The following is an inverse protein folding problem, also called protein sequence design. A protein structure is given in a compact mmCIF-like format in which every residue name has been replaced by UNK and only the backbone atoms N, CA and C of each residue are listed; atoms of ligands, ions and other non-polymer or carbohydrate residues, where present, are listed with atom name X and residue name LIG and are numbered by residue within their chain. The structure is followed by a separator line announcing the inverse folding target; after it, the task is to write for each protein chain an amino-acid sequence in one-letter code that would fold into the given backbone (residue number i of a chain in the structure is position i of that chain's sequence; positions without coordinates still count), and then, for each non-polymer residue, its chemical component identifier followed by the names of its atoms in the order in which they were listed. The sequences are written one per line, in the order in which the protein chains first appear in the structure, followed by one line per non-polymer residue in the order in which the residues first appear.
data_IF_186667532193
#
_entry.id   IF_186667532193
#
_cell.length_a   1.000
_cell.length_b   1.000
_cell.length_c   1.000
_cell.angle_alpha   90.00
_cell.angle_beta   90.00
_cell.angle_gamma   90.00
#
_symmetry.space_group_name_H-M   'P 1'
#
loop_
_entity.id
_entity.type
_entity.pdbx_description
1 polymer ?
#
# COMPACT_ATOMS: atom_id res chain seq x y z
N UNK A 1 19.48 11.95 -5.06
CA UNK A 1 19.10 12.86 -4.44
C UNK A 1 18.76 14.20 -5.04
N UNK A 2 19.01 14.69 -6.09
CA UNK A 2 18.68 15.80 -6.59
C UNK A 2 17.56 15.76 -7.03
N UNK A 3 16.66 15.22 -7.53
CA UNK A 3 15.58 15.15 -7.62
C UNK A 3 14.31 15.21 -6.90
N UNK A 4 14.52 14.33 -5.61
CA UNK A 4 13.56 14.55 -4.43
C UNK A 4 13.77 15.87 -3.79
N UNK A 5 15.37 16.50 -3.69
CA UNK A 5 14.95 17.47 -3.17
C UNK A 5 14.69 18.95 -4.38
N UNK A 6 14.76 18.92 -5.10
CA UNK A 6 14.09 19.71 -6.55
C UNK A 6 12.58 19.53 -5.65
N UNK A 7 11.79 18.30 -5.93
CA UNK A 7 10.46 18.07 -5.34
C UNK A 7 10.03 18.99 -4.34
N UNK A 8 10.93 18.68 -2.88
CA UNK A 8 10.75 18.83 -2.09
C UNK A 8 10.93 20.65 -1.61
N UNK A 9 11.68 21.62 -2.44
CA UNK A 9 11.69 22.66 -2.10
C UNK A 9 10.45 23.09 -3.12
N UNK A 10 10.05 22.51 -3.66
CA UNK A 10 8.27 23.09 -4.72
C UNK A 10 6.92 23.14 -3.61
N UNK A 11 7.16 21.57 -3.13
CA UNK A 11 6.37 20.88 -2.72
C UNK A 11 6.02 20.64 -0.74
N UNK A 12 5.91 21.69 0.03
CA UNK A 12 6.31 21.80 1.36
C UNK A 12 5.26 20.17 1.74
N UNK A 13 4.63 19.33 1.64
CA UNK A 13 4.25 18.12 1.86
C UNK A 13 5.54 17.13 1.81
N UNK A 14 6.11 17.13 0.96
CA UNK A 14 7.04 16.25 0.53
C UNK A 14 8.48 16.41 1.71
N UNK A 15 8.39 15.37 2.28
CA UNK A 15 9.54 15.95 3.71
C UNK A 15 10.64 14.56 3.66
N UNK A 16 11.84 14.87 2.44
CA UNK A 16 12.93 13.57 2.16
C UNK A 16 13.52 13.38 3.77
N UNK A 17 13.58 12.11 4.00
CA UNK A 17 14.28 11.57 4.74
C UNK A 17 15.61 10.78 3.92
N UNK A 18 16.77 10.69 4.34
CA UNK A 18 18.30 9.93 3.98
C UNK A 18 18.79 9.20 4.93
N UNK A 19 18.58 7.92 4.83
CA UNK A 19 19.27 6.82 6.08
C UNK A 19 21.04 7.15 5.45
N UNK A 20 21.36 7.09 6.95
CA UNK A 20 23.16 6.99 6.76
C UNK A 20 23.67 6.04 5.89
N UNK A 21 22.89 4.78 5.94
CA UNK A 21 23.07 3.80 4.68
C UNK A 21 22.38 3.19 4.38
N UNK A 22 22.86 1.84 4.00
CA UNK A 22 21.32 0.71 3.40
C UNK A 22 20.54 -0.05 5.12
N UNK A 23 19.83 0.18 4.77
CA UNK A 23 19.05 -0.54 6.38
C UNK A 23 18.54 -1.78 5.69
N UNK A 24 18.27 -1.79 4.20
CA UNK A 24 17.12 -2.90 3.70
C UNK A 24 15.79 -2.56 3.76
N UNK A 25 15.40 -3.37 2.89
CA UNK A 25 13.91 -3.03 2.67
C UNK A 25 12.64 -2.70 3.93
N UNK A 26 12.90 -3.79 4.39
CA UNK A 26 11.47 -3.62 5.50
C UNK A 26 12.08 -2.62 6.66
N UNK A 27 13.96 -2.61 7.28
CA UNK A 27 13.43 -1.27 8.29
C UNK A 27 13.45 -0.31 7.48
N UNK A 28 13.48 -0.08 6.18
CA UNK A 28 13.28 1.23 5.63
C UNK A 28 11.50 1.47 5.03
N UNK A 29 10.91 0.31 5.18
CA UNK A 29 9.33 0.26 5.03
C UNK A 29 8.44 0.38 6.71
N UNK A 30 8.89 0.06 7.25
CA UNK A 30 9.28 0.32 8.88
C UNK A 30 9.42 1.49 9.42
N UNK A 31 10.50 2.37 8.99
CA UNK A 31 10.38 3.99 9.37
C UNK A 31 10.01 4.70 8.76
N UNK A 32 9.61 4.53 7.63
CA UNK A 32 8.36 5.74 6.96
C UNK A 32 6.66 5.26 7.71
N UNK A 33 6.44 4.46 7.99
CA UNK A 33 5.24 4.28 8.85
C UNK A 33 5.58 4.58 9.82
N UNK A 34 6.62 4.09 10.45
CA UNK A 34 7.10 4.74 12.15
C UNK A 34 6.43 6.51 12.01
N UNK A 35 7.31 7.59 10.73
CA UNK A 35 7.01 8.35 11.09
C UNK A 35 5.41 9.00 10.20
N UNK A 36 4.80 8.23 9.91
CA UNK A 36 3.47 9.10 9.55
C UNK A 36 2.90 9.23 10.47
N UNK A 37 2.15 10.54 9.94
CA UNK A 37 1.22 11.53 10.80
C UNK A 37 -0.25 11.37 10.80
N UNK A 38 -0.60 11.65 9.26
CA UNK A 38 -2.37 11.20 9.02
C UNK A 38 -3.12 10.06 10.20
N UNK A 39 -4.17 10.43 9.75
CA UNK A 39 -4.81 8.70 10.24
C UNK A 39 -5.11 7.85 9.18
N UNK A 40 -4.62 7.94 7.57
CA UNK A 40 -4.53 7.15 7.01
C UNK A 40 -3.19 7.19 6.27
N UNK A 41 -2.77 6.02 5.57
CA UNK A 41 -1.35 5.85 5.19
C UNK A 41 -0.86 4.26 3.96
N UNK A 42 -0.29 4.93 2.98
CA UNK A 42 -0.13 3.90 2.11
C UNK A 42 1.35 3.77 1.90
N UNK A 43 2.14 2.55 1.20
CA UNK A 43 3.37 3.02 0.83
C UNK A 43 3.22 3.26 -0.50
N UNK A 44 4.30 3.71 -1.58
CA UNK A 44 3.86 3.96 -2.82
C UNK A 44 5.75 3.96 -3.36
N UNK A 45 5.63 2.85 -3.88
CA UNK A 45 6.98 2.46 -4.90
C UNK A 45 7.47 3.09 -5.71
N UNK A 46 8.64 3.21 -6.54
CA UNK A 46 9.24 4.04 -7.08
C UNK A 46 8.68 3.96 -8.45
N UNK A 47 8.60 2.67 -8.72
CA UNK A 47 8.56 1.98 -10.01
C UNK A 47 6.98 1.60 -10.46
N UNK A 48 6.06 1.95 -9.56
CA UNK A 48 4.47 1.97 -9.96
C UNK A 48 3.69 3.09 -10.09
N UNK A 49 2.87 3.11 -11.00
CA UNK A 49 2.10 4.00 -11.37
C UNK A 49 0.16 4.19 -10.74
N UNK A 50 0.23 4.67 -10.13
CA UNK A 50 -1.36 5.47 -9.77
C UNK A 50 -2.55 6.01 -10.90
N UNK A 51 -3.94 4.82 -10.63
CA UNK A 51 -5.12 5.70 -11.24
C UNK A 51 -4.91 7.27 -11.05
N UNK A 52 -5.52 8.14 -11.69
CA UNK A 52 -5.55 9.51 -11.54
C UNK A 52 -6.61 9.86 -10.14
N UNK A 53 -7.50 8.55 -10.22
CA UNK A 53 -8.31 8.94 -9.13
C UNK A 53 -8.00 7.91 -7.62
N UNK A 54 -7.13 7.68 -7.85
CA UNK A 54 -6.67 6.32 -6.63
C UNK A 54 -6.87 6.71 -5.51
N UNK A 55 -6.24 8.13 -4.65
CA UNK A 55 -6.76 7.91 -3.22
C UNK A 55 -8.25 8.31 -3.03
N UNK A 56 -9.11 9.17 -4.28
CA UNK A 56 -9.99 9.23 -4.30
C UNK A 56 -10.95 7.64 -3.81
N UNK A 57 -11.05 7.25 -4.57
CA UNK A 57 -11.55 5.75 -4.42
C UNK A 57 -11.49 4.80 -3.61
N UNK A 58 -10.45 4.81 -3.09
CA UNK A 58 -9.47 4.09 -1.55
C UNK A 58 -10.02 4.76 -0.74
N UNK A 59 -9.99 6.45 -0.33
CA UNK A 59 -10.22 7.27 1.05
C UNK A 59 -11.97 6.57 0.62
N UNK A 60 -12.21 6.52 -0.32
CA UNK A 60 -14.11 6.93 -0.55
C UNK A 60 -14.70 5.52 -0.10
N UNK A 61 -14.23 4.66 -0.29
CA UNK A 61 -14.37 3.36 0.12
C UNK A 61 -14.05 3.15 1.77
N UNK A 62 -12.86 3.33 2.15
CA UNK A 62 -12.65 3.56 3.84
C UNK A 62 -13.46 4.64 4.38
N UNK A 63 -13.81 5.57 3.82
CA UNK A 63 -15.37 6.11 4.75
C UNK A 63 -16.75 5.83 4.40
N UNK A 64 -16.87 4.77 3.56
CA UNK A 64 -17.94 4.35 3.53
C UNK A 64 -18.46 3.55 4.22
N UNK A 65 -16.90 2.74 4.71
CA UNK A 65 -17.59 1.56 6.10
C UNK A 65 -16.58 1.52 7.05
N UNK A 66 -16.73 2.45 7.68
CA UNK A 66 -15.74 2.47 9.24
C UNK A 66 -15.28 1.18 9.89
N UNK A 67 -15.61 0.49 9.71
CA UNK A 67 -15.33 -0.92 10.60
C UNK A 67 -14.08 -1.53 9.48
N UNK A 68 -13.58 -1.08 8.17
CA UNK A 68 -12.77 -1.09 7.22
C UNK A 68 -11.35 -0.96 7.61
N UNK A 69 -10.43 -1.63 7.72
CA UNK A 69 -8.93 -1.35 8.45
C UNK A 69 -8.09 -0.83 6.88
N UNK A 70 -8.35 -1.62 5.83
CA UNK A 70 -7.61 -1.45 4.76
C UNK A 70 -8.50 -1.15 2.92
N UNK A 71 -8.28 -0.20 2.05
CA UNK A 71 -8.88 -0.16 0.82
C UNK A 71 -7.81 -0.82 -0.38
N UNK A 72 -8.02 -1.34 -1.02
CA UNK A 72 -7.12 -2.42 -2.02
C UNK A 72 -7.10 -2.31 -3.30
N UNK A 73 -6.71 -1.13 -4.22
CA UNK A 73 -7.05 -1.06 -5.91
C UNK A 73 -6.99 -2.16 -6.95
N UNK A 74 -7.77 -1.71 -7.85
CA UNK A 74 -7.44 -3.04 -8.70
C UNK A 74 -6.30 -2.87 -8.90
N UNK A 75 -5.30 -4.06 -9.20
CA UNK A 75 -3.72 -3.74 -9.70
C UNK A 75 -3.58 -4.58 -11.08
N UNK A 76 -2.96 -3.54 -11.74
CA UNK A 76 -2.77 -3.71 -13.27
C UNK A 76 -1.08 -4.28 -13.56
N UNK A 77 -0.47 -5.64 -13.54
CA UNK A 77 0.87 -5.76 -14.18
C UNK A 77 0.87 -5.08 -15.87
N UNK A 78 1.79 -4.15 -15.88
CA UNK A 78 2.38 -4.16 -17.08
C UNK A 78 3.64 -4.63 -17.55
N UNK A 79 4.01 -4.77 -18.84
CA UNK A 79 5.09 -5.10 -19.63
C UNK A 79 5.47 -3.70 -19.72
N UNK A 80 7.30 -4.25 -20.19
CA UNK A 80 8.26 -3.02 -20.27
C UNK A 80 8.04 -2.54 -21.64
N UNK A 81 7.26 -3.07 -22.51
CA UNK A 81 6.68 -2.67 -23.75
C UNK A 81 4.93 -1.70 -23.57
N UNK A 82 4.79 -2.16 -22.04
CA UNK A 82 3.36 -1.18 -22.02
C UNK A 82 2.48 -2.18 -21.93
N UNK A 83 2.62 -3.08 -22.65
CA UNK A 83 1.75 -4.04 -22.76
C UNK A 83 0.94 -4.61 -21.57
N UNK A 84 -0.52 -4.80 -21.12
CA UNK A 84 -1.32 -5.59 -20.52
C UNK A 84 -0.72 -6.93 -20.20
N UNK A 85 -0.30 -7.42 -18.95
CA UNK A 85 0.23 -8.69 -18.79
C UNK A 85 -1.34 -9.37 -17.66
N UNK A 86 -1.29 -8.47 -16.28
CA UNK A 86 -2.11 -9.17 -15.86
C UNK A 86 -2.96 -8.03 -15.25
N UNK A 87 -4.15 -7.82 -14.82
CA UNK A 87 -5.11 -7.75 -13.86
C UNK A 87 -5.44 -8.24 -12.91
N UNK A 88 -5.33 -8.00 -11.19
CA UNK A 88 -5.44 -8.56 -10.21
C UNK A 88 -6.51 -7.71 -9.66
N UNK A 89 -7.86 -8.30 -8.74
CA UNK A 89 -8.87 -7.51 -8.09
C UNK A 89 -9.21 -8.93 -7.36
N UNK A 90 -9.92 -9.28 -5.92
CA UNK A 90 -10.39 -9.73 -5.39
C UNK A 90 -11.78 -9.60 -5.30
N UNK A 91 -12.57 -10.06 -6.07
CA UNK A 91 -14.22 -9.40 -6.35
C UNK A 91 -15.24 -11.31 -5.91
N UNK A 92 -16.01 -10.34 -6.06
CA UNK A 92 -17.15 -11.71 -5.70
C UNK A 92 -16.78 -12.44 -4.23
N UNK A 93 -16.13 -11.83 -3.11
CA UNK A 93 -15.99 -12.44 -1.76
C UNK A 93 -17.36 -12.93 -0.70
N UNK A 94 -18.16 -12.48 -0.79
CA UNK A 94 -19.53 -12.18 -0.53
C UNK A 94 -20.38 -12.82 -0.29
N UNK A 95 -20.34 -14.02 -2.16
CA UNK A 95 -20.67 -14.78 -2.49
C UNK A 95 -20.14 -16.24 -2.02
N UNK A 96 -18.98 -16.22 -0.77
CA UNK A 96 -18.29 -17.56 -0.62
C UNK A 96 -18.45 -17.47 1.09
N UNK A 97 -18.66 -18.54 1.34
CA UNK A 97 -18.29 -18.93 2.60
C UNK A 97 -17.36 -18.43 3.42
N UNK A 98 -17.57 -18.42 4.25
CA UNK A 98 -15.79 -17.12 4.71
C UNK A 98 -14.69 -18.23 4.79
N UNK A 99 -14.43 -18.72 5.19
CA UNK A 99 -13.42 -20.56 5.03
C UNK A 99 -12.99 -20.28 3.63
N UNK A 100 -13.86 -20.41 2.61
CA UNK A 100 -13.66 -20.10 0.45
C UNK A 100 -13.02 -18.42 0.66
N UNK A 101 -13.55 -17.45 1.58
CA UNK A 101 -12.71 -16.37 1.03
C UNK A 101 -11.44 -16.43 1.64
N UNK A 102 -10.95 -16.91 2.65
CA UNK A 102 -9.55 -17.08 3.06
C UNK A 102 -8.84 -17.77 2.23
N UNK A 103 -9.37 -18.45 1.20
CA UNK A 103 -8.47 -19.29 0.32
C UNK A 103 -8.40 -18.27 -1.16
N UNK A 104 -9.40 -17.66 -1.35
CA UNK A 104 -9.70 -17.12 -2.39
C UNK A 104 -8.73 -15.91 -2.20
N UNK A 105 -8.45 -15.28 -0.96
CA UNK A 105 -7.67 -14.01 -0.63
C UNK A 105 -6.43 -14.45 -0.95
N UNK A 106 -6.33 -15.63 -0.39
CA UNK A 106 -4.53 -15.97 -0.60
C UNK A 106 -4.18 -16.57 -2.30
N UNK A 107 -5.55 -17.09 -2.67
CA UNK A 107 -4.93 -17.78 -4.32
C UNK A 107 -4.75 -16.40 -4.65
N UNK A 108 -5.26 -14.94 -4.52
CA UNK A 108 -5.24 -13.94 -5.48
C UNK A 108 -4.59 -12.70 -4.78
N UNK A 109 -4.08 -13.08 -4.27
CA UNK A 109 -3.08 -12.05 -3.17
C UNK A 109 -1.84 -11.60 -4.05
N UNK A 110 -1.76 -10.39 -4.39
CA UNK A 110 -0.64 -10.17 -5.49
C UNK A 110 0.44 -9.18 -4.75
N UNK A 111 1.86 -8.44 -4.92
CA UNK A 111 2.36 -7.54 -4.40
C UNK A 111 2.17 -6.77 -4.24
N UNK A 112 1.14 -5.98 -5.07
CA UNK A 112 0.47 -4.73 -5.05
C UNK A 112 -0.40 -4.36 -4.18
N UNK A 113 -0.68 -5.55 -3.56
CA UNK A 113 -2.18 -5.05 -2.86
C UNK A 113 -1.39 -4.48 -1.23
N UNK A 114 -0.34 -4.56 -0.82
CA UNK A 114 0.67 -4.25 -0.13
C UNK A 114 0.64 -2.67 -0.15
N UNK A 115 0.22 -1.90 -1.52
CA UNK A 115 0.17 -0.78 -1.49
C UNK A 115 -0.64 0.04 -1.55
N UNK A 116 -2.21 -0.26 -1.13
CA UNK A 116 -3.12 -0.04 -0.65
C UNK A 116 -2.93 0.90 0.43
N UNK A 117 -4.36 1.12 0.47
CA UNK A 117 -4.50 2.59 1.63
C UNK A 117 -5.20 2.07 2.89
N UNK A 118 -4.62 2.50 3.84
CA UNK A 118 -4.97 1.66 5.36
C UNK A 118 -5.25 3.09 6.36
N UNK A 119 -5.74 2.72 7.27
CA UNK A 119 -6.13 2.91 8.58
C UNK A 119 -5.04 3.03 8.90
N UNK A 120 -3.93 4.25 9.37
CA UNK A 120 -2.77 3.82 10.13
C UNK A 120 -2.51 3.14 11.26
N UNK A 121 -3.23 3.44 12.09
CA UNK A 121 -3.00 2.25 13.53
C UNK A 121 -3.21 0.75 13.04
N UNK A 122 -4.38 0.68 12.27
CA UNK A 122 -4.47 -0.83 11.90
C UNK A 122 -3.11 -1.50 11.49
N UNK A 123 -2.81 -0.66 10.11
CA UNK A 123 -0.94 -1.68 9.43
C UNK A 123 -0.50 -1.54 10.52
N UNK A 124 0.23 -0.36 11.56
CA UNK A 124 0.98 -0.64 12.12
C UNK A 124 0.83 -1.79 13.30
N UNK A 125 -0.21 -2.03 13.49
CA UNK A 125 -0.50 -2.88 14.45
C UNK A 125 -0.34 -4.58 13.86
N UNK A 126 -0.59 -4.29 12.72
CA UNK A 126 -0.20 -5.47 11.94
C UNK A 126 1.27 -5.93 11.22
N UNK A 127 1.85 -4.68 11.19
CA UNK A 127 3.26 -4.93 10.72
C UNK A 127 3.91 -5.11 12.04
N UNK A 128 3.73 -4.68 13.67
CA UNK A 128 4.27 -4.97 14.58
C UNK A 128 4.19 -6.78 14.57
N UNK A 129 2.50 -7.14 14.55
CA UNK A 129 2.60 -8.92 14.77
C UNK A 129 3.44 -9.17 14.00
N UNK A 130 3.52 -8.89 12.35
CA UNK A 130 4.10 -9.86 11.63
C UNK A 130 5.59 -9.76 12.11
N UNK A 131 6.49 -8.60 12.29
CA UNK A 131 7.51 -8.85 12.77
C UNK A 131 7.88 -9.67 14.04
N UNK A 132 7.03 -9.56 15.12
CA UNK A 132 7.18 -10.30 16.31
C UNK A 132 6.92 -11.65 15.59
N UNK A 133 5.93 -12.51 15.38
CA UNK A 133 5.47 -13.32 15.28
C UNK A 133 6.32 -14.60 13.96
N UNK A 134 6.64 -13.39 12.92
CA UNK A 134 7.93 -14.16 12.10
C UNK A 134 9.10 -13.58 11.61
N UNK A 135 9.80 -13.50 12.31
CA UNK A 135 11.37 -12.55 12.62
C UNK A 135 12.13 -13.19 11.36
#
# INVERSE_FOLDING_TARGET
PRIVAEFAARDSRIRPVRQTGNIGGLPNFRFVLNAARAPLFMWAAYDDWHGENYLEALSGALSADPEKEMAVPRIMRTRLDGTLAEITAITGLEALPRWRRVIRMLACSRGGMFYGLYRTPAIRAAYQRAERDFP
#
